data_IF_580029208461
#
_entry.id   IF_580029208461
#
_cell.length_a   1.000
_cell.length_b   1.000
_cell.length_c   1.000
_cell.angle_alpha   90.00
_cell.angle_beta   90.00
_cell.angle_gamma   90.00
#
_symmetry.space_group_name_H-M   'P 1'
#
loop_
_entity.id
_entity.type
_entity.pdbx_description
1 polymer ?
#
# COMPACT_ATOMS: atom_id res chain seq x y z
N UNK A 1 6.72 -13.30 -44.07
CA UNK A 1 7.69 -12.27 -43.85
C UNK A 1 6.63 -11.69 -42.62
N UNK A 2 6.70 -12.15 -41.34
CA UNK A 2 6.05 -11.30 -40.40
C UNK A 2 6.76 -9.94 -39.31
N UNK A 3 5.99 -9.30 -39.50
CA UNK A 3 6.18 -7.66 -38.56
C UNK A 3 6.70 -8.25 -37.26
N UNK A 4 7.79 -8.07 -36.41
CA UNK A 4 8.11 -8.18 -35.30
C UNK A 4 6.82 -7.17 -34.27
N UNK A 5 6.22 -7.75 -33.26
CA UNK A 5 5.52 -6.99 -32.34
C UNK A 5 6.59 -6.79 -31.19
N UNK A 6 6.85 -5.32 -31.29
CA UNK A 6 7.20 -4.45 -30.23
C UNK A 6 6.76 -4.82 -28.81
N UNK A 7 7.58 -5.34 -27.87
CA UNK A 7 7.12 -5.35 -26.49
C UNK A 7 6.85 -3.86 -26.50
N UNK A 8 6.11 -3.77 -25.48
CA UNK A 8 5.64 -1.96 -25.10
C UNK A 8 6.26 -1.84 -24.04
N UNK A 9 7.31 -1.04 -23.76
CA UNK A 9 8.57 -1.03 -22.94
C UNK A 9 7.66 -0.75 -21.68
N UNK A 10 8.30 -1.40 -20.45
CA UNK A 10 7.53 -1.11 -18.90
C UNK A 10 7.36 0.54 -18.97
N UNK A 11 6.33 0.82 -18.81
CA UNK A 11 6.47 2.26 -18.41
C UNK A 11 6.72 2.26 -16.70
N UNK A 12 7.80 2.99 -16.20
CA UNK A 12 8.62 2.87 -15.53
C UNK A 12 8.21 4.32 -15.40
N UNK A 13 7.10 4.54 -14.34
CA UNK A 13 6.27 5.40 -13.88
C UNK A 13 7.44 6.70 -13.52
N UNK A 14 8.06 7.37 -14.16
CA UNK A 14 9.34 8.27 -13.43
C UNK A 14 8.99 9.15 -12.74
N UNK A 15 8.66 8.73 -10.94
CA UNK A 15 8.51 9.48 -9.96
C UNK A 15 9.67 10.40 -10.20
N UNK A 16 9.45 11.78 -10.37
CA UNK A 16 9.70 12.66 -9.97
C UNK A 16 10.20 12.76 -8.58
N UNK A 17 11.12 12.58 -7.68
CA UNK A 17 11.19 12.30 -6.66
C UNK A 17 12.33 13.42 -6.50
N UNK A 18 11.82 14.78 -7.04
CA UNK A 18 11.97 16.12 -5.99
C UNK A 18 13.16 15.36 -4.40
N UNK A 19 14.23 15.39 -4.23
CA UNK A 19 14.87 15.15 -3.04
C UNK A 19 14.47 15.87 -1.89
N UNK A 20 13.11 15.83 -2.15
CA UNK A 20 12.47 16.40 -0.72
C UNK A 20 13.51 16.19 0.64
N UNK A 21 14.18 16.42 1.50
CA UNK A 21 14.50 16.19 2.72
C UNK A 21 13.69 15.71 3.61
N UNK A 22 14.02 14.31 3.73
CA UNK A 22 13.06 13.31 4.66
C UNK A 22 12.52 14.11 5.88
N UNK A 23 11.42 14.50 5.98
CA UNK A 23 10.57 14.88 6.95
C UNK A 23 11.18 14.04 7.98
N UNK A 24 11.58 14.20 9.40
CA UNK A 24 11.60 13.28 10.35
C UNK A 24 9.83 13.37 10.60
N UNK A 25 9.16 12.50 10.32
CA UNK A 25 7.90 13.45 10.99
C UNK A 25 7.55 12.20 12.13
N UNK A 26 7.76 12.26 13.37
CA UNK A 26 7.59 11.32 14.55
C UNK A 26 6.03 10.59 14.44
N UNK A 27 4.69 11.38 14.61
CA UNK A 27 3.68 10.76 14.79
C UNK A 27 2.61 10.64 13.25
N UNK A 28 1.68 10.06 13.03
CA UNK A 28 1.14 10.25 12.23
C UNK A 28 0.01 8.92 12.07
N UNK A 29 -0.66 8.50 11.04
CA UNK A 29 -1.70 7.83 10.67
C UNK A 29 -1.56 7.27 9.46
N UNK A 30 -2.21 5.77 9.77
CA UNK A 30 -1.77 4.83 8.33
C UNK A 30 -3.14 4.63 8.01
N UNK A 31 -3.94 4.51 6.78
CA UNK A 31 -5.10 4.54 6.20
C UNK A 31 -4.69 3.59 5.55
N UNK A 32 -5.82 1.99 6.07
CA UNK A 32 -6.06 1.07 5.48
C UNK A 32 -7.29 0.63 4.77
N UNK A 33 -7.06 0.81 3.02
CA UNK A 33 -8.10 0.81 2.67
C UNK A 33 -8.58 -0.61 2.02
N UNK A 34 -9.38 -1.30 2.21
CA UNK A 34 -9.46 -3.00 2.20
C UNK A 34 -10.80 -2.92 1.21
N UNK A 35 -10.55 -3.52 0.14
CA UNK A 35 -11.43 -3.70 -0.80
C UNK A 35 -11.78 -5.74 -1.23
N UNK A 36 -12.80 -5.81 -1.66
CA UNK A 36 -12.19 -7.38 -1.88
C UNK A 36 -11.19 -7.68 -3.16
N UNK A 37 -10.89 -6.67 -4.33
CA UNK A 37 -10.33 -6.59 -5.01
C UNK A 37 -8.86 -6.15 -5.25
N UNK A 38 -8.22 -5.63 -3.83
CA UNK A 38 -7.24 -4.44 -3.54
C UNK A 38 -7.34 -4.32 -2.15
N UNK A 39 -5.52 -3.78 -1.85
CA UNK A 39 -5.70 -3.21 -0.43
C UNK A 39 -4.90 -2.16 -0.81
N UNK A 40 -5.14 -0.53 -0.15
CA UNK A 40 -4.37 0.23 -0.41
C UNK A 40 -4.28 0.99 0.94
N UNK A 41 -2.65 0.42 1.15
CA UNK A 41 -2.22 1.16 2.35
C UNK A 41 -1.36 2.79 2.23
N UNK A 42 -2.28 3.79 2.95
CA UNK A 42 -1.61 5.13 2.64
C UNK A 42 -1.01 5.59 4.15
N UNK A 43 0.46 5.74 4.36
CA UNK A 43 0.80 7.01 5.46
C UNK A 43 1.09 8.11 5.52
N UNK A 44 0.24 8.70 6.24
CA UNK A 44 0.33 10.70 6.32
C UNK A 44 0.61 11.05 7.98
N UNK A 45 1.31 12.00 7.74
CA UNK A 45 1.33 12.96 8.62
C UNK A 45 -0.40 13.18 9.16
N UNK A 46 -0.36 13.91 10.90
CA UNK A 46 -1.04 14.03 11.62
C UNK A 46 -1.54 15.21 10.72
N UNK A 47 -1.34 16.17 9.72
CA UNK A 47 -1.71 16.88 8.94
C UNK A 47 -2.50 17.24 7.75
N UNK A 48 -2.48 15.51 7.27
CA UNK A 48 -3.15 14.72 6.42
C UNK A 48 -1.93 14.84 5.19
N UNK A 49 -0.80 14.63 5.31
CA UNK A 49 0.29 14.89 4.40
C UNK A 49 0.71 13.53 3.83
N UNK A 50 0.50 13.02 3.18
CA UNK A 50 0.81 11.81 2.52
C UNK A 50 2.29 11.85 2.50
N UNK A 51 2.86 10.87 3.28
CA UNK A 51 4.20 10.65 3.18
C UNK A 51 4.41 9.16 2.04
N UNK A 52 4.05 8.27 2.47
CA UNK A 52 4.17 6.86 1.52
C UNK A 52 2.63 6.16 1.30
N UNK A 53 2.72 5.35 0.35
CA UNK A 53 1.63 4.78 -0.30
C UNK A 53 1.85 3.46 -0.81
N UNK A 54 1.49 2.24 -0.88
CA UNK A 54 1.53 1.36 -1.22
C UNK A 54 0.04 0.58 -1.61
N UNK A 55 0.14 -0.42 -2.47
CA UNK A 55 -1.11 -1.17 -2.60
C UNK A 55 -0.69 -2.83 -3.08
N UNK A 56 -1.67 -3.42 -2.92
CA UNK A 56 -1.31 -4.71 -3.84
C UNK A 56 -1.10 -5.02 -5.32
N UNK A 57 -1.57 -4.11 -5.89
CA UNK A 57 -1.08 -3.95 -7.27
C UNK A 57 0.47 -3.18 -7.31
N UNK A 58 0.70 -2.21 -6.61
CA UNK A 58 1.95 -1.80 -6.90
C UNK A 58 3.10 -3.00 -6.06
N UNK A 59 2.74 -3.93 -5.61
CA UNK A 59 3.63 -4.92 -5.28
C UNK A 59 3.93 -5.78 -6.11
N UNK A 60 3.00 -5.26 -7.57
CA UNK A 60 3.20 -7.05 -8.74
C UNK A 60 1.78 -7.80 -8.49
N UNK A 61 1.19 -7.63 -7.17
CA UNK A 61 -0.14 -8.20 -7.74
C UNK A 61 -0.77 -8.26 -8.38
N UNK A 62 -1.37 -9.61 -8.77
CA UNK A 62 -2.24 -8.77 -10.49
C UNK A 62 -3.60 -9.86 -10.37
N UNK A 63 -4.92 -10.17 -11.01
CA UNK A 63 -5.58 -10.51 -11.18
C UNK A 63 -6.50 -10.77 -9.65
N UNK A 64 -6.97 -12.42 -9.43
CA UNK A 64 -7.55 -12.97 -8.03
C UNK A 64 -6.58 -12.35 -6.74
N UNK A 65 -4.81 -12.59 -6.96
CA UNK A 65 -4.07 -12.64 -6.32
C UNK A 65 -3.61 -11.28 -5.47
N UNK A 66 -4.48 -10.09 -6.45
CA UNK A 66 -4.73 -9.15 -5.84
C UNK A 66 -5.42 -8.97 -4.32
N UNK A 67 -6.73 -9.49 -4.11
CA UNK A 67 -7.27 -9.50 -3.44
C UNK A 67 -6.73 -10.48 -2.02
N UNK A 68 -6.45 -10.96 -2.02
CA UNK A 68 -5.78 -11.89 -0.83
C UNK A 68 -4.92 -11.41 -0.09
N UNK A 69 -5.05 -11.83 1.05
CA UNK A 69 -4.50 -11.44 2.22
C UNK A 69 -2.99 -11.43 2.05
N UNK A 70 -2.63 -12.00 1.71
CA UNK A 70 -0.84 -12.47 1.41
C UNK A 70 -0.33 -11.04 0.73
N UNK A 71 -1.20 -10.49 -0.64
CA UNK A 71 -0.78 -9.40 -1.31
C UNK A 71 -1.32 -7.95 -0.19
N UNK A 72 -2.04 -8.41 0.75
CA UNK A 72 -2.31 -6.74 1.34
C UNK A 72 -0.96 -6.92 2.83
N UNK A 73 -0.82 -8.33 3.05
CA UNK A 73 0.74 -8.15 4.07
C UNK A 73 2.02 -7.67 3.40
N UNK A 74 1.88 -8.26 2.66
CA UNK A 74 3.40 -7.54 1.56
C UNK A 74 3.06 -6.21 1.15
N UNK A 75 1.67 -5.35 0.82
CA UNK A 75 1.26 -4.14 0.46
C UNK A 75 1.80 -3.31 2.03
N UNK A 76 0.91 -3.59 3.10
CA UNK A 76 0.87 -2.92 4.52
C UNK A 76 2.80 -2.83 4.80
N UNK A 77 3.78 -4.09 4.92
CA UNK A 77 5.04 -4.42 4.92
C UNK A 77 5.84 -3.31 4.10
N UNK A 78 5.31 -3.10 2.41
CA UNK A 78 6.20 -2.07 1.90
C UNK A 78 5.74 -0.61 2.06
N UNK A 79 4.44 -0.07 2.65
CA UNK A 79 3.96 1.03 2.92
C UNK A 79 5.19 1.71 4.39
N UNK A 80 4.86 0.42 5.25
CA UNK A 80 5.97 0.65 6.82
C UNK A 80 7.22 0.77 6.79
N UNK A 81 8.06 0.06 5.44
CA UNK A 81 9.41 0.10 5.81
C UNK A 81 9.52 1.43 5.31
N UNK A 82 9.20 2.26 4.51
CA UNK A 82 9.54 3.51 3.69
C UNK A 82 9.46 4.73 4.82
N UNK A 83 8.41 4.17 6.05
CA UNK A 83 8.51 4.96 6.87
C UNK A 83 9.20 4.76 8.21
N UNK A 84 9.27 3.61 8.59
CA UNK A 84 10.35 3.57 9.68
C UNK A 84 11.84 4.12 9.24
N UNK A 85 12.56 3.74 7.88
CA UNK A 85 13.11 4.92 7.41
C UNK A 85 13.19 6.02 7.75
N UNK A 86 12.01 6.56 7.94
CA UNK A 86 11.77 8.57 7.60
C UNK A 86 11.55 8.64 8.97
N UNK A 87 11.88 7.67 10.13
CA UNK A 87 12.12 8.04 11.54
C UNK A 87 10.72 7.88 12.28
N UNK A 88 9.57 7.67 11.84
CA UNK A 88 7.99 7.57 12.11
C UNK A 88 7.97 6.67 13.43
N UNK A 89 7.52 6.77 14.95
CA UNK A 89 8.35 5.75 15.80
C UNK A 89 6.27 5.65 16.27
N UNK A 90 5.56 6.23 16.34
CA UNK A 90 4.61 6.03 16.35
C UNK A 90 3.22 6.31 15.12
N UNK A 91 2.19 5.50 15.01
CA UNK A 91 1.03 5.74 14.17
C UNK A 91 -0.44 4.99 14.58
N UNK A 92 -1.33 5.99 14.55
CA UNK A 92 -2.50 5.73 14.54
C UNK A 92 -2.99 4.91 13.29
N UNK A 93 -3.99 3.23 13.35
CA UNK A 93 -4.63 2.92 12.34
C UNK A 93 -5.82 2.84 12.46
N UNK A 94 -5.88 4.01 10.75
CA UNK A 94 -7.77 3.93 10.65
C UNK A 94 -7.78 2.43 9.77
N UNK A 95 -8.62 1.89 9.62
CA UNK A 95 -9.36 0.48 8.53
C UNK A 95 -10.25 1.05 8.00
N UNK A 96 -10.63 1.32 6.64
CA UNK A 96 -11.49 1.86 5.80
C UNK A 96 -11.87 0.14 5.35
N UNK A 97 -12.91 -0.68 5.47
CA UNK A 97 -13.70 -1.47 5.00
C UNK A 97 -14.87 -0.68 3.38
N UNK A 98 -14.33 -1.45 2.35
CA UNK A 98 -15.80 -0.74 0.86
C UNK A 98 -16.29 -1.75 0.80
N UNK A 99 -16.84 -2.85 1.46
CA UNK A 99 -17.91 -4.13 1.37
C UNK A 99 -19.00 -3.52 2.52
N UNK A 100 -20.37 -4.49 2.00
CA UNK A 100 -21.51 -4.49 3.16
C UNK A 100 -21.44 -6.00 3.35
N UNK A 101 -21.41 -6.37 2.82
CA UNK A 101 -21.84 -8.13 2.94
C UNK A 101 -20.55 -9.27 2.75
N UNK A 102 -20.98 -10.11 4.40
CA UNK A 102 -20.36 -10.74 4.66
C UNK A 102 -19.44 -11.42 3.85
N UNK A 103 -18.05 -11.14 4.90
CA UNK A 103 -16.83 -12.41 4.72
C UNK A 103 -15.71 -12.51 5.12
N UNK A 104 -15.55 -13.75 6.17
CA UNK A 104 -14.64 -14.39 7.04
C UNK A 104 -13.01 -13.34 6.69
N UNK A 105 -13.14 -13.27 5.50
CA UNK A 105 -11.24 -12.18 5.19
C UNK A 105 -11.08 -11.11 6.08
N UNK A 106 -11.64 -10.68 6.76
CA UNK A 106 -11.71 -9.42 7.80
C UNK A 106 -11.49 -9.70 8.79
N UNK A 107 -11.22 -10.59 9.41
CA UNK A 107 -10.95 -11.34 10.37
C UNK A 107 -9.49 -11.76 10.35
N UNK A 108 -9.03 -12.71 9.15
CA UNK A 108 -7.59 -12.69 8.78
C UNK A 108 -6.98 -11.51 8.76
N UNK A 109 -7.43 -10.76 7.69
CA UNK A 109 -6.46 -9.42 7.61
C UNK A 109 -6.41 -8.22 8.98
N UNK A 110 -7.39 -8.65 9.69
CA UNK A 110 -7.08 -7.67 11.23
C UNK A 110 -5.93 -8.93 11.92
N UNK A 111 -5.80 -10.08 11.81
CA UNK A 111 -5.00 -11.07 12.29
C UNK A 111 -3.56 -10.67 11.54
N UNK A 112 -3.90 -10.20 10.33
CA UNK A 112 -2.06 -10.71 9.64
C UNK A 112 -1.64 -8.88 10.00
N UNK A 113 -2.38 -8.08 10.24
CA UNK A 113 -1.96 -6.79 10.51
C UNK A 113 -2.10 -6.40 11.80
N UNK A 114 -1.96 -7.01 12.77
CA UNK A 114 -2.17 -7.65 14.44
C UNK A 114 -1.17 -7.82 15.09
N UNK A 115 -0.64 -9.17 14.45
CA UNK A 115 0.63 -9.94 14.55
C UNK A 115 1.73 -9.49 13.43
#
# INVERSE_FOLDING_TARGET
MAKPISKIGSRRNGRISSRKSARKIPKGIIHVQASFNNTIVTVTDVRGRVVSWASAGTCGFRGTKRGTPFAAQTAAGNAIHTVVEQGMQRAEVMIKVLVLEETQHYELFAEAVYY
#
